data_IF_627959358230
#
_entry.id   IF_627959358230
#
_cell.length_a   1.000
_cell.length_b   1.000
_cell.length_c   1.000
_cell.angle_alpha   90.00
_cell.angle_beta   90.00
_cell.angle_gamma   90.00
#
_symmetry.space_group_name_H-M   'P 1'
#
loop_
_entity.id
_entity.type
_entity.pdbx_description
1 polymer ?
#
# COMPACT_ATOMS: atom_id res chain seq x y z
N UNK A 1 1.82 11.03 1.23
CA UNK A 1 1.40 11.71 -0.54
C UNK A 1 2.07 11.12 -1.84
N UNK A 2 1.00 10.94 -2.33
CA UNK A 2 0.89 10.13 -3.75
C UNK A 2 1.03 11.03 -4.95
N UNK A 3 1.54 10.21 -6.06
CA UNK A 3 1.46 10.60 -7.71
C UNK A 3 0.47 10.34 -8.43
N UNK A 4 -0.42 10.76 -9.11
CA UNK A 4 -1.37 10.27 -9.77
C UNK A 4 -0.44 10.06 -10.69
N UNK A 5 -0.35 8.59 -12.49
CA UNK A 5 -0.20 8.40 -13.20
C UNK A 5 -0.20 9.31 -14.49
N UNK A 6 -1.55 9.85 -14.38
CA UNK A 6 -1.87 11.25 -15.07
C UNK A 6 -0.70 12.03 -15.08
N UNK A 7 -0.56 12.44 -13.78
CA UNK A 7 0.30 13.84 -13.09
C UNK A 7 1.68 13.16 -13.80
N UNK A 8 2.35 12.40 -13.27
CA UNK A 8 3.18 12.05 -14.15
C UNK A 8 3.72 12.02 -15.62
N UNK A 9 3.00 11.23 -16.23
CA UNK A 9 2.38 11.12 -17.83
C UNK A 9 2.59 13.46 -18.64
N UNK A 10 2.13 14.01 -17.35
CA UNK A 10 1.74 15.49 -17.90
C UNK A 10 3.30 16.04 -17.59
N UNK A 11 4.19 15.23 -16.49
CA UNK A 11 4.96 16.53 -15.99
C UNK A 11 6.49 15.52 -17.25
N UNK A 12 6.55 13.92 -17.37
CA UNK A 12 7.23 13.26 -18.20
C UNK A 12 6.60 14.31 -19.86
N UNK A 13 5.70 14.46 -19.95
CA UNK A 13 5.69 15.38 -21.49
C UNK A 13 6.06 16.97 -21.37
N UNK A 14 5.73 17.44 -20.54
CA UNK A 14 6.39 18.77 -20.12
C UNK A 14 8.23 18.79 -20.48
N UNK A 15 8.98 17.79 -19.67
CA UNK A 15 10.54 17.58 -19.65
C UNK A 15 10.68 16.90 -21.38
N UNK A 16 9.79 16.22 -21.96
CA UNK A 16 9.89 15.77 -23.33
C UNK A 16 9.68 17.17 -24.10
N UNK A 17 9.80 18.57 -23.57
CA UNK A 17 9.15 19.39 -24.36
C UNK A 17 7.93 19.05 -25.65
N UNK A 18 7.49 17.78 -25.27
CA UNK A 18 5.95 17.38 -26.08
C UNK A 18 4.19 18.11 -25.30
N UNK A 19 4.32 18.35 -24.35
CA UNK A 19 3.60 18.71 -23.67
C UNK A 19 2.60 19.88 -24.14
N UNK A 20 1.21 19.65 -24.92
CA UNK A 20 0.25 20.64 -25.53
C UNK A 20 -1.20 19.92 -24.52
N UNK A 21 -2.11 21.12 -23.88
CA UNK A 21 -3.20 20.69 -23.87
C UNK A 21 -4.19 21.92 -23.58
N UNK A 22 -5.28 21.48 -23.52
CA UNK A 22 -6.75 22.63 -24.29
C UNK A 22 -7.94 22.17 -23.14
N UNK A 23 -8.87 23.15 -23.20
CA UNK A 23 -10.03 22.59 -23.85
C UNK A 23 -10.41 22.87 -24.34
N UNK A 24 -11.92 22.02 -25.68
CA UNK A 24 -12.51 22.56 -26.79
C UNK A 24 -13.28 23.76 -26.73
N UNK A 25 -13.21 24.83 -27.63
CA UNK A 25 -13.92 26.04 -27.22
C UNK A 25 -15.24 25.94 -28.52
N UNK A 26 -15.37 24.64 -29.27
CA UNK A 26 -16.56 24.70 -29.95
C UNK A 26 -17.10 23.06 -30.24
N UNK A 27 -18.40 22.70 -30.76
CA UNK A 27 -19.02 21.23 -30.75
C UNK A 27 -17.83 20.49 -31.88
N UNK A 28 -16.93 19.69 -31.82
CA UNK A 28 -16.35 19.09 -33.11
C UNK A 28 -17.25 17.69 -33.05
N UNK A 29 -16.90 16.79 -34.13
CA UNK A 29 -17.38 15.38 -34.05
C UNK A 29 -16.68 14.36 -33.50
N UNK A 30 -17.10 13.09 -33.87
CA UNK A 30 -16.35 12.19 -33.55
C UNK A 30 -14.71 11.78 -34.49
N UNK A 31 -14.57 12.50 -35.67
CA UNK A 31 -13.42 13.18 -36.15
C UNK A 31 -12.71 14.61 -36.04
N UNK A 32 -13.36 15.37 -35.24
CA UNK A 32 -12.72 16.63 -35.22
C UNK A 32 -12.80 17.26 -34.02
N UNK A 33 -11.77 17.83 -33.72
CA UNK A 33 -11.57 18.45 -32.07
C UNK A 33 -11.47 19.89 -32.73
N UNK A 34 -12.90 21.20 -32.17
CA UNK A 34 -12.44 22.55 -32.04
C UNK A 34 -11.89 23.54 -31.12
N UNK A 35 -10.81 23.50 -31.39
CA UNK A 35 -10.08 24.84 -30.45
C UNK A 35 -9.49 25.90 -30.82
N UNK A 36 -9.96 27.16 -30.47
CA UNK A 36 -9.55 28.59 -31.03
C UNK A 36 -7.94 28.83 -30.53
N UNK A 37 -7.96 28.17 -29.40
CA UNK A 37 -6.23 28.47 -29.43
C UNK A 37 -4.98 28.03 -30.11
N UNK A 38 -5.73 26.20 -31.05
CA UNK A 38 -4.86 25.58 -32.19
C UNK A 38 -5.14 27.30 -33.63
N UNK A 39 -5.53 28.06 -33.55
CA UNK A 39 -5.05 29.21 -34.92
C UNK A 39 -4.07 30.05 -34.22
N UNK A 40 -3.61 29.51 -33.66
CA UNK A 40 -2.18 30.45 -33.32
C UNK A 40 -1.19 29.27 -33.20
N UNK A 41 -1.24 28.33 -33.81
CA UNK A 41 -0.28 27.07 -34.52
C UNK A 41 -0.04 26.85 -35.87
N UNK A 42 1.02 26.56 -36.20
CA UNK A 42 1.05 26.36 -37.83
C UNK A 42 0.10 24.90 -37.90
N UNK A 43 0.05 24.78 -39.28
CA UNK A 43 -0.18 24.03 -39.96
C UNK A 43 0.40 22.71 -39.44
N UNK A 44 1.88 22.64 -39.92
CA UNK A 44 2.55 21.78 -39.50
C UNK A 44 3.22 21.88 -38.63
N UNK A 45 2.20 22.07 -37.43
CA UNK A 45 2.97 21.83 -35.93
C UNK A 45 1.90 20.48 -35.81
N UNK A 46 1.76 19.78 -36.57
CA UNK A 46 0.93 18.56 -36.35
C UNK A 46 1.75 17.95 -37.79
N UNK A 47 2.52 16.52 -37.63
CA UNK A 47 2.72 16.18 -38.50
C UNK A 47 2.26 14.47 -38.26
N UNK A 48 3.21 13.38 -38.89
CA UNK A 48 2.84 11.89 -39.33
C UNK A 48 3.08 11.53 -37.64
N UNK A 49 2.52 10.98 -37.08
CA UNK A 49 2.63 9.73 -35.86
C UNK A 49 2.40 10.63 -34.54
N UNK A 50 1.62 11.72 -34.52
CA UNK A 50 0.85 12.32 -33.49
C UNK A 50 -0.09 12.27 -33.43
N UNK A 51 -0.47 12.32 -31.93
CA UNK A 51 -2.05 11.90 -31.08
C UNK A 51 -2.75 12.78 -30.26
N UNK A 52 -4.01 12.84 -30.43
CA UNK A 52 -4.79 13.71 -28.84
C UNK A 52 -5.08 12.63 -27.73
N UNK A 53 -5.25 12.99 -26.85
CA UNK A 53 -6.16 11.80 -25.73
C UNK A 53 -7.20 13.09 -25.23
N UNK A 54 -7.91 12.26 -25.09
CA UNK A 54 -9.20 13.01 -24.27
C UNK A 54 -9.05 12.68 -22.63
N UNK A 55 -8.95 13.45 -21.99
CA UNK A 55 -8.62 13.77 -20.13
C UNK A 55 -10.14 14.31 -19.71
N UNK A 56 -10.97 14.49 -20.57
CA UNK A 56 -12.50 15.50 -19.69
C UNK A 56 -13.05 14.36 -18.91
N UNK A 57 -13.27 14.10 -17.24
CA UNK A 57 -13.49 13.34 -16.40
C UNK A 57 -15.07 13.44 -16.92
N UNK A 58 -15.56 11.69 -17.04
CA UNK A 58 -16.84 11.90 -17.04
C UNK A 58 -17.10 11.61 -18.39
N UNK A 59 -16.63 12.43 -19.53
CA UNK A 59 -16.58 12.14 -20.55
C UNK A 59 -16.28 10.52 -21.44
N UNK A 60 -17.62 9.76 -22.66
CA UNK A 60 -17.68 8.67 -22.69
C UNK A 60 -16.74 8.03 -23.00
N UNK A 61 -15.57 9.49 -23.84
CA UNK A 61 -14.50 8.83 -24.81
C UNK A 61 -13.07 9.55 -23.56
N UNK A 62 -13.05 9.23 -22.48
CA UNK A 62 -12.15 9.85 -21.63
C UNK A 62 -11.45 8.42 -21.88
N UNK A 63 -9.71 8.55 -22.10
CA UNK A 63 -8.92 7.79 -22.15
C UNK A 63 -8.41 7.60 -23.52
N UNK A 64 -9.42 7.87 -24.19
CA UNK A 64 -9.07 7.33 -25.48
C UNK A 64 -8.21 8.36 -26.46
N UNK A 65 -6.91 7.71 -26.91
CA UNK A 65 -6.26 8.84 -27.80
C UNK A 65 -6.58 8.15 -29.31
N UNK A 66 -6.67 8.70 -30.11
CA UNK A 66 -6.56 8.93 -31.42
C UNK A 66 -6.04 9.35 -32.68
N UNK A 67 -5.40 8.94 -33.52
CA UNK A 67 -4.01 9.73 -34.75
C UNK A 67 -4.74 10.81 -35.19
N UNK A 68 -4.24 11.92 -35.02
CA UNK A 68 -3.87 13.10 -35.52
C UNK A 68 -3.79 13.48 -37.13
N UNK A 69 -4.34 13.60 -38.13
CA UNK A 69 -4.17 13.44 -39.84
C UNK A 69 -3.85 14.92 -39.76
N UNK A 70 -4.88 15.87 -39.48
CA UNK A 70 -4.07 17.65 -39.94
C UNK A 70 -4.70 18.34 -38.87
N UNK A 71 -4.59 19.47 -38.70
CA UNK A 71 -4.61 20.78 -38.22
C UNK A 71 -4.86 21.71 -39.32
N UNK A 72 -6.62 22.72 -39.49
CA UNK A 72 -6.59 23.39 -40.03
C UNK A 72 -7.02 24.94 -39.50
N UNK A 73 -5.82 25.33 -39.44
CA UNK A 73 -5.32 26.93 -38.45
C UNK A 73 -6.18 27.55 -38.42
N UNK A 74 -7.16 27.87 -39.87
CA UNK A 74 -7.88 29.05 -39.98
C UNK A 74 -9.19 29.00 -39.06
N UNK A 75 -9.70 27.76 -38.72
CA UNK A 75 -10.95 26.75 -38.23
C UNK A 75 -10.41 27.01 -36.94
N UNK A 76 -9.39 26.01 -36.50
CA UNK A 76 -8.96 25.67 -35.42
C UNK A 76 -9.12 24.19 -34.97
N UNK A 77 -9.60 23.44 -36.26
CA UNK A 77 -9.67 22.56 -36.05
C UNK A 77 -9.02 21.08 -36.18
N UNK A 78 -8.36 20.55 -35.38
CA UNK A 78 -7.91 19.08 -35.09
C UNK A 78 -8.92 17.96 -36.31
N UNK A 79 -8.38 17.38 -37.05
CA UNK A 79 -8.97 15.95 -37.79
C UNK A 79 -8.58 15.06 -36.99
N UNK A 80 -8.89 14.41 -36.32
CA UNK A 80 -8.24 12.97 -35.93
C UNK A 80 -9.53 11.60 -36.44
N UNK A 81 -8.22 10.24 -36.08
CA UNK A 81 -9.22 9.32 -36.34
C UNK A 81 -10.63 9.02 -35.44
N UNK A 82 -11.86 8.48 -35.98
CA UNK A 82 -13.05 8.32 -34.88
C UNK A 82 -12.66 8.05 -33.57
N UNK A 83 -13.04 9.17 -32.17
CA UNK A 83 -13.45 8.82 -31.11
C UNK A 83 -14.58 7.81 -31.17
N UNK A 84 -15.21 6.79 -30.13
CA UNK A 84 -16.25 6.65 -29.90
C UNK A 84 -17.69 7.36 -29.82
N UNK A 85 -17.15 8.86 -29.41
CA UNK A 85 -18.40 9.90 -29.02
C UNK A 85 -18.15 11.16 -29.94
N UNK A 86 -19.20 11.71 -30.04
CA UNK A 86 -18.72 13.42 -30.57
C UNK A 86 -18.19 14.03 -29.48
N UNK A 87 -17.13 14.60 -29.74
CA UNK A 87 -16.32 15.82 -29.12
C UNK A 87 -17.65 16.69 -28.57
N UNK A 88 -16.98 17.11 -27.62
CA UNK A 88 -18.46 18.37 -26.68
C UNK A 88 -17.34 19.82 -27.04
N UNK A 89 -18.21 20.78 -26.25
CA UNK A 89 -17.70 21.96 -25.95
C UNK A 89 -16.80 22.07 -24.32
N UNK A 90 -15.72 22.69 -24.43
CA UNK A 90 -14.94 22.03 -23.46
C UNK A 90 -15.00 20.82 -22.33
N UNK A 91 -14.54 20.37 -23.77
CA UNK A 91 -13.87 19.24 -23.27
C UNK A 91 -12.12 19.05 -23.47
N UNK A 92 -11.80 18.43 -22.03
CA UNK A 92 -10.40 18.87 -21.95
C UNK A 92 -9.75 17.60 -22.92
N UNK A 93 -8.62 18.04 -23.51
CA UNK A 93 -7.86 16.95 -24.24
C UNK A 93 -6.46 17.36 -24.21
N UNK A 94 -5.14 16.94 -24.87
CA UNK A 94 -4.04 16.70 -24.68
C UNK A 94 -3.47 16.31 -26.07
N UNK A 95 -2.78 16.89 -26.91
CA UNK A 95 -2.06 16.67 -27.94
C UNK A 95 -0.37 16.12 -27.62
N UNK A 96 0.08 14.39 -28.31
CA UNK A 96 0.93 13.80 -27.96
C UNK A 96 1.71 14.12 -29.56
N UNK A 97 2.96 14.32 -29.47
CA UNK A 97 4.07 14.96 -31.20
C UNK A 97 4.83 14.23 -30.96
N UNK A 98 5.23 13.32 -29.65
CA UNK A 98 6.35 12.31 -29.14
C UNK A 98 6.03 10.82 -29.41
N UNK A 99 5.39 10.78 -28.50
CA UNK A 99 5.17 9.36 -28.13
C UNK A 99 3.50 9.59 -27.46
N UNK A 100 3.14 8.50 -27.97
CA UNK A 100 1.81 8.41 -27.56
C UNK A 100 1.68 8.24 -26.13
N UNK A 101 0.31 8.71 -25.51
CA UNK A 101 -0.31 8.45 -24.58
C UNK A 101 -0.07 7.34 -23.57
N UNK A 102 -0.36 6.22 -24.59
CA UNK A 102 -0.39 4.77 -24.28
C UNK A 102 1.54 4.25 -24.13
N UNK A 103 2.33 5.00 -24.99
CA UNK A 103 3.77 4.48 -24.76
C UNK A 103 4.28 5.56 -23.69
N UNK A 104 3.85 6.58 -23.05
CA UNK A 104 4.28 7.53 -22.12
C UNK A 104 3.63 6.40 -20.82
N UNK A 105 2.26 6.02 -20.52
CA UNK A 105 2.06 4.73 -19.82
C UNK A 105 2.76 4.02 -19.32
N UNK A 106 3.21 3.05 -20.30
CA UNK A 106 3.84 2.25 -20.46
C UNK A 106 5.28 2.21 -19.88
N UNK A 107 5.90 2.97 -20.17
CA UNK A 107 6.88 3.63 -19.45
C UNK A 107 7.13 3.79 -18.27
N UNK A 108 6.23 4.91 -17.75
CA UNK A 108 6.14 5.53 -16.26
C UNK A 108 5.61 4.08 -15.67
N UNK A 109 5.15 2.92 -15.81
CA UNK A 109 4.91 2.25 -15.34
C UNK A 109 6.09 0.84 -15.03
N UNK A 110 6.85 0.74 -16.19
CA UNK A 110 8.15 -0.15 -16.14
C UNK A 110 9.53 0.95 -15.41
N UNK A 111 9.41 2.11 -15.65
CA UNK A 111 10.38 2.85 -15.07
C UNK A 111 10.05 2.78 -13.55
N UNK A 112 9.28 2.94 -12.85
CA UNK A 112 8.79 2.82 -11.01
C UNK A 112 9.62 1.45 -10.91
N UNK A 113 9.41 0.17 -11.59
CA UNK A 113 9.98 -1.18 -11.25
C UNK A 113 11.60 -0.82 -11.41
N UNK A 114 12.10 -0.52 -12.73
CA UNK A 114 13.76 -0.01 -12.86
C UNK A 114 14.32 0.96 -12.21
N UNK A 115 13.73 1.81 -11.49
CA UNK A 115 14.14 2.83 -10.07
C UNK A 115 14.56 2.27 -9.14
N UNK A 116 14.54 0.98 -8.54
CA UNK A 116 14.81 0.49 -7.72
C UNK A 116 16.73 0.25 -8.12
N UNK A 117 17.46 0.72 -6.49
CA UNK A 117 16.73 0.98 -5.49
C UNK A 117 17.05 2.80 -5.19
N UNK A 118 17.07 3.30 -6.26
CA UNK A 118 17.51 4.76 -5.95
C UNK A 118 16.30 5.46 -5.82
N UNK A 119 15.30 4.77 -6.09
CA UNK A 119 13.69 5.11 -5.04
C UNK A 119 13.01 4.33 -4.93
N UNK A 120 12.00 4.22 -3.79
CA UNK A 120 11.32 3.22 -3.23
C UNK A 120 10.55 3.57 -2.58
N UNK A 121 9.56 2.65 -2.31
CA UNK A 121 8.53 2.66 -1.16
C UNK A 121 8.98 2.36 0.22
N UNK A 122 8.87 3.56 1.19
CA UNK A 122 9.21 3.38 2.69
C UNK A 122 8.41 2.90 3.25
N UNK A 123 8.31 1.53 3.44
CA UNK A 123 7.51 0.83 4.61
C UNK A 123 7.61 0.93 6.14
N UNK A 124 6.71 1.22 6.97
CA UNK A 124 6.92 1.29 8.29
C UNK A 124 5.75 0.94 8.46
N UNK A 125 5.96 -0.08 9.35
CA UNK A 125 5.00 -1.04 10.12
C UNK A 125 5.01 -0.78 11.88
N UNK A 126 3.89 -0.62 12.09
CA UNK A 126 3.64 -1.22 13.04
C UNK A 126 2.62 -1.59 14.06
N UNK A 127 2.40 -2.55 13.18
CA UNK A 127 1.08 -3.51 13.63
C UNK A 127 1.69 -4.83 14.58
N UNK A 128 3.26 -5.08 15.32
CA UNK A 128 3.78 -6.50 15.22
C UNK A 128 3.64 -5.64 16.67
N UNK A 129 3.26 -6.57 17.91
CA UNK A 129 4.21 -7.11 19.36
C UNK A 129 5.12 -7.97 19.43
N UNK A 130 6.58 -7.41 19.99
CA UNK A 130 7.22 -8.31 20.98
C UNK A 130 6.46 -9.54 21.91
N UNK A 131 6.85 -10.49 21.71
CA UNK A 131 6.78 -11.87 22.23
C UNK A 131 5.11 -12.30 21.93
N UNK A 132 4.31 -11.86 21.09
CA UNK A 132 3.04 -11.67 20.52
C UNK A 132 2.85 -13.06 19.89
N UNK A 133 2.56 -14.39 20.35
CA UNK A 133 2.59 -15.38 19.66
C UNK A 133 1.37 -15.94 18.32
N UNK A 134 0.20 -14.59 18.44
CA UNK A 134 -0.74 -14.27 17.18
C UNK A 134 0.17 -14.06 15.58
N UNK A 135 -0.39 -14.51 14.66
CA UNK A 135 -0.53 -14.22 13.93
C UNK A 135 -1.61 -12.61 13.38
N UNK A 136 -1.26 -11.58 12.94
CA UNK A 136 -2.06 -10.49 12.54
C UNK A 136 -2.71 -10.34 13.96
N UNK A 137 -2.14 -9.98 15.06
CA UNK A 137 -2.78 -9.42 16.36
C UNK A 137 -3.23 -8.27 16.17
N UNK A 138 -3.24 -7.71 15.59
CA UNK A 138 -3.59 -6.02 15.20
C UNK A 138 -4.74 -5.82 14.30
N UNK A 139 -4.79 -7.14 13.26
CA UNK A 139 -5.94 -6.85 12.69
C UNK A 139 -6.46 -6.43 11.27
N UNK A 140 -5.14 -6.69 10.98
CA UNK A 140 -3.98 -5.40 9.74
C UNK A 140 -4.58 -6.35 8.02
N UNK A 141 -4.50 -7.83 8.68
CA UNK A 141 -4.59 -8.34 7.56
C UNK A 141 -6.03 -9.11 7.12
N UNK A 142 -6.54 -8.76 6.19
CA UNK A 142 -7.49 -9.21 5.66
C UNK A 142 -7.90 -9.91 4.58
N UNK A 143 -8.47 -10.94 4.20
CA UNK A 143 -9.14 -11.53 2.78
C UNK A 143 -9.60 -10.73 2.32
N UNK A 144 -10.58 -9.64 2.77
CA UNK A 144 -11.94 -9.36 2.17
C UNK A 144 -12.31 -8.45 3.50
N UNK A 145 -13.63 -7.43 3.04
CA UNK A 145 -13.58 -6.39 3.68
C UNK A 145 -14.36 -6.90 5.29
N UNK A 146 -15.08 -8.22 4.52
CA UNK A 146 -15.84 -8.89 5.93
C UNK A 146 -14.72 -10.25 6.50
N UNK A 147 -13.89 -10.65 5.99
CA UNK A 147 -12.82 -11.63 6.45
C UNK A 147 -11.42 -11.49 6.87
N UNK A 148 -11.04 -12.01 8.09
CA UNK A 148 -9.76 -11.83 8.54
C UNK A 148 -9.04 -13.14 7.86
N UNK A 149 -7.46 -12.94 7.34
CA UNK A 149 -7.03 -13.91 6.99
C UNK A 149 -6.67 -14.83 7.88
N UNK A 150 -6.05 -14.26 9.30
CA UNK A 150 -5.82 -15.16 10.04
C UNK A 150 -6.73 -16.03 10.33
N UNK A 151 -7.87 -15.24 11.14
CA UNK A 151 -8.51 -15.34 12.36
C UNK A 151 -9.77 -16.50 12.10
N UNK A 152 -10.13 -17.23 12.51
CA UNK A 152 -11.64 -17.71 12.59
C UNK A 152 -12.44 -16.76 13.30
N UNK A 153 -14.06 -16.95 12.72
CA UNK A 153 -14.98 -16.17 13.44
C UNK A 153 -16.37 -17.27 12.93
N UNK A 154 -17.41 -17.10 13.80
CA UNK A 154 -18.45 -17.99 14.08
C UNK A 154 -19.09 -17.41 14.73
N UNK A 155 -20.66 -17.69 13.85
CA UNK A 155 -21.32 -16.66 14.10
C UNK A 155 -21.95 -15.22 13.88
N UNK A 156 -21.14 -14.85 14.50
CA UNK A 156 -20.89 -13.41 14.26
C UNK A 156 -20.52 -12.75 12.70
N UNK A 157 -21.04 -11.81 12.60
CA UNK A 157 -20.61 -10.80 11.46
C UNK A 157 -19.67 -10.13 11.38
N UNK A 158 -18.80 -10.43 10.87
CA UNK A 158 -16.93 -9.40 11.25
C UNK A 158 -17.33 -7.97 9.97
N UNK A 159 -16.31 -7.02 10.45
CA UNK A 159 -16.27 -6.06 9.04
C UNK A 159 -15.03 -5.60 9.72
N UNK A 160 -14.35 -5.10 8.55
CA UNK A 160 -12.99 -4.22 8.32
C UNK A 160 -13.39 -3.05 8.56
N UNK A 161 -12.93 -2.08 9.73
CA UNK A 161 -13.02 -1.19 10.46
C UNK A 161 -11.60 0.17 10.01
N UNK A 162 -11.89 1.05 8.95
CA UNK A 162 -11.34 2.33 8.80
C UNK A 162 -11.40 3.53 9.89
N UNK A 163 -12.60 3.56 9.89
CA UNK A 163 -13.25 5.07 10.80
C UNK A 163 -12.48 4.80 12.42
N UNK A 164 -11.99 6.37 12.33
CA UNK A 164 -11.47 6.48 13.70
C UNK A 164 -13.06 7.23 14.38
N UNK A 165 -13.20 6.78 15.83
CA UNK A 165 -11.80 6.41 16.63
C UNK A 165 -11.93 5.04 16.43
N UNK A 166 -12.84 4.55 15.68
CA UNK A 166 -12.99 3.23 16.00
C UNK A 166 -11.95 1.35 15.44
N UNK A 167 -10.85 2.28 15.67
CA UNK A 167 -9.48 1.52 15.56
C UNK A 167 -8.18 2.05 16.39
N UNK A 168 -7.77 1.32 17.11
CA UNK A 168 -6.89 1.93 18.20
C UNK A 168 -4.98 2.15 17.75
N UNK A 169 -4.95 1.42 16.64
CA UNK A 169 -3.73 1.05 15.98
C UNK A 169 -3.84 0.69 15.02
N UNK A 170 -2.71 0.84 14.57
CA UNK A 170 -2.34 0.88 12.73
C UNK A 170 -3.54 1.80 12.02
N UNK A 171 -3.95 0.91 10.79
CA UNK A 171 -5.12 1.71 10.41
C UNK A 171 -6.58 1.14 10.20
N UNK A 172 -6.80 -0.30 10.45
CA UNK A 172 -7.91 -1.28 10.89
C UNK A 172 -8.05 -1.73 12.11
N UNK A 173 -9.29 -2.32 12.12
CA UNK A 173 -9.79 -2.74 13.27
C UNK A 173 -11.15 -4.38 13.05
N UNK A 174 -11.17 -5.30 14.38
CA UNK A 174 -12.35 -5.88 13.57
C UNK A 174 -13.35 -5.27 14.47
N UNK A 175 -14.69 -4.67 13.47
CA UNK A 175 -15.91 -4.94 13.81
C UNK A 175 -16.82 -6.32 14.24
N UNK A 176 -17.14 -6.32 15.20
CA UNK A 176 -17.86 -7.85 15.07
C UNK A 176 -19.52 -7.05 15.75
N UNK A 177 -20.87 -7.95 15.11
CA UNK A 177 -21.81 -7.38 15.43
C UNK A 177 -22.82 -8.27 14.83
N UNK A 178 -24.05 -8.09 14.76
CA UNK A 178 -25.21 -8.82 14.07
C UNK A 178 -25.61 -10.09 14.86
N UNK A 179 -24.96 -10.68 15.88
CA UNK A 179 -25.15 -11.81 16.02
C UNK A 179 -23.79 -12.27 17.64
N UNK A 180 -24.54 -13.07 18.41
CA UNK A 180 -23.40 -13.50 19.74
C UNK A 180 -22.76 -14.86 18.94
N UNK A 181 -21.35 -14.85 18.82
CA UNK A 181 -20.69 -15.37 18.35
C UNK A 181 -18.97 -15.46 18.88
N UNK A 182 -18.16 -15.64 17.93
CA UNK A 182 -16.57 -15.83 18.29
C UNK A 182 -15.76 -15.10 16.85
N UNK A 183 -14.38 -14.66 17.58
CA UNK A 183 -13.81 -14.52 16.71
C UNK A 183 -12.48 -15.33 17.39
N UNK A 184 -11.65 -16.27 16.54
CA UNK A 184 -10.41 -16.86 17.40
C UNK A 184 -9.19 -17.44 16.52
N UNK A 185 -7.73 -18.13 17.28
CA UNK A 185 -6.99 -18.27 16.53
C UNK A 185 -6.69 -19.54 17.50
N UNK A 186 -6.60 -20.76 16.75
CA UNK A 186 -5.95 -22.02 17.54
C UNK A 186 -5.01 -22.84 17.05
N UNK A 187 -4.54 -23.92 17.19
CA UNK A 187 -3.02 -24.65 16.95
C UNK A 187 -3.68 -25.10 15.44
N UNK A 188 -4.86 -25.24 15.11
CA UNK A 188 -5.58 -25.21 13.72
C UNK A 188 -4.82 -24.36 12.88
N UNK A 189 -5.33 -22.93 13.22
CA UNK A 189 -4.83 -21.95 12.25
C UNK A 189 -3.51 -21.91 12.55
N UNK A 190 -3.11 -22.11 13.46
CA UNK A 190 -1.57 -21.71 14.35
C UNK A 190 -1.13 -22.36 14.57
N UNK A 191 -0.04 -23.31 14.37
CA UNK A 191 1.04 -24.78 14.83
C UNK A 191 1.63 -24.41 15.76
N UNK A 192 2.55 -23.00 15.36
CA UNK A 192 3.57 -22.98 16.72
C UNK A 192 2.61 -22.39 17.71
N UNK A 193 1.43 -21.89 18.22
CA UNK A 193 0.67 -21.89 19.56
C UNK A 193 1.18 -23.15 20.45
N UNK A 194 1.25 -24.65 19.98
CA UNK A 194 1.97 -25.79 20.59
C UNK A 194 2.89 -25.51 21.49
N UNK A 195 3.74 -24.41 20.99
CA UNK A 195 4.95 -24.37 21.62
C UNK A 195 4.60 -24.07 23.34
N UNK A 196 3.29 -23.61 23.33
CA UNK A 196 2.96 -22.16 24.86
C UNK A 196 2.31 -23.93 25.94
N UNK A 197 2.56 -25.56 25.54
CA UNK A 197 2.37 -26.14 26.18
C UNK A 197 3.02 -26.33 27.58
N UNK A 198 2.62 -26.25 28.58
CA UNK A 198 3.28 -26.29 29.89
C UNK A 198 3.68 -25.05 30.41
N UNK A 199 3.32 -24.12 29.56
CA UNK A 199 3.61 -22.53 30.14
C UNK A 199 2.21 -21.34 30.46
N UNK A 200 2.38 -20.71 31.37
CA UNK A 200 1.52 -19.94 31.45
C UNK A 200 1.50 -18.84 30.52
N UNK A 201 0.51 -18.56 30.26
CA UNK A 201 -0.13 -17.70 29.17
C UNK A 201 -1.15 -16.68 29.28
N UNK A 202 -0.46 -15.41 28.55
CA UNK A 202 -1.30 -14.44 28.88
C UNK A 202 -1.88 -14.04 27.66
N UNK A 203 -3.07 -13.83 27.80
CA UNK A 203 -3.95 -13.48 26.23
C UNK A 203 -5.03 -12.17 27.15
N UNK A 204 -4.57 -10.98 25.88
CA UNK A 204 -5.17 -10.15 26.17
C UNK A 204 -5.72 -9.14 24.53
N UNK A 205 -6.92 -8.24 24.85
CA UNK A 205 -7.22 -7.31 23.51
C UNK A 205 -6.87 -6.09 24.15
N UNK A 206 -7.43 -4.95 23.19
CA UNK A 206 -7.70 -3.56 23.07
C UNK A 206 -9.09 -3.88 22.02
N UNK A 207 -10.44 -3.53 23.64
CA UNK A 207 -11.52 -3.56 23.30
C UNK A 207 -12.37 -2.14 23.39
N UNK A 208 -13.33 -2.49 22.78
CA UNK A 208 -14.40 -0.86 22.40
C UNK A 208 -15.68 -1.55 22.56
N UNK A 209 -17.03 -1.09 23.08
CA UNK A 209 -18.33 -1.54 23.20
C UNK A 209 -19.16 -0.37 23.83
N UNK A 210 -19.90 -0.14 23.27
CA UNK A 210 -21.18 0.45 23.72
C UNK A 210 -22.29 -0.29 24.91
N UNK A 211 -22.66 -1.69 24.68
CA UNK A 211 -23.41 -2.53 25.72
C UNK A 211 -22.31 -3.69 26.73
N UNK A 212 -23.07 -3.15 27.91
CA UNK A 212 -22.25 -3.65 28.94
C UNK A 212 -21.81 -5.29 28.66
N UNK A 213 -21.00 -6.41 29.29
CA UNK A 213 -21.20 -7.67 28.61
C UNK A 213 -21.11 -8.23 27.47
N UNK A 214 -21.02 -7.11 26.87
CA UNK A 214 -21.17 -7.11 24.89
C UNK A 214 -20.11 -8.40 24.79
N UNK A 215 -18.29 -8.47 25.41
CA UNK A 215 -16.87 -8.79 25.07
C UNK A 215 -16.53 -9.65 25.96
N UNK A 216 -16.16 -10.54 25.98
CA UNK A 216 -15.01 -11.06 27.25
C UNK A 216 -13.88 -12.17 25.88
N UNK A 217 -12.72 -12.21 26.81
CA UNK A 217 -11.87 -13.45 26.23
C UNK A 217 -11.45 -14.53 26.98
N UNK A 218 -10.66 -15.43 26.95
CA UNK A 218 -10.72 -17.11 26.38
C UNK A 218 -9.98 -17.61 26.35
N UNK A 219 -9.07 -18.23 27.23
CA UNK A 219 -8.04 -19.55 26.88
C UNK A 219 -8.56 -20.55 26.99
N UNK A 220 -8.59 -21.74 26.04
CA UNK A 220 -8.86 -22.79 26.19
C UNK A 220 -7.88 -24.11 26.15
N UNK A 221 -7.74 -24.60 26.80
CA UNK A 221 -6.64 -26.21 26.26
C UNK A 221 -6.80 -27.22 26.15
N UNK A 222 -8.20 -27.48 26.02
CA UNK A 222 -9.10 -28.79 26.04
C UNK A 222 -9.22 -29.52 27.02
N UNK A 223 -8.96 -29.25 27.98
CA UNK A 223 -9.06 -29.58 29.47
C UNK A 223 -9.87 -28.28 30.39
N UNK A 224 -9.62 -27.49 30.47
CA UNK A 224 -10.07 -26.35 31.13
C UNK A 224 -9.76 -25.33 30.08
N UNK A 225 -11.20 -24.25 30.42
CA UNK A 225 -11.18 -23.03 29.74
C UNK A 225 -11.43 -21.90 30.83
N UNK A 226 -10.51 -20.80 30.96
CA UNK A 226 -10.58 -19.71 31.67
C UNK A 226 -11.10 -18.33 30.77
N UNK A 227 -12.05 -17.15 31.35
CA UNK A 227 -12.25 -16.37 30.80
C UNK A 227 -11.83 -15.31 31.54
N UNK A 228 -11.87 -14.12 30.77
CA UNK A 228 -11.72 -12.73 31.35
C UNK A 228 -12.83 -12.32 32.10
N UNK A 229 -12.97 -11.26 32.77
CA UNK A 229 -14.36 -10.28 32.99
C UNK A 229 -14.83 -10.11 31.88
N UNK A 230 -16.04 -9.55 31.94
CA UNK A 230 -16.49 -8.79 30.88
C UNK A 230 -16.47 -7.58 30.74
N UNK A 231 -16.44 -6.86 29.47
CA UNK A 231 -16.48 -5.64 29.23
C UNK A 231 -17.58 -4.81 29.32
N UNK A 232 -17.15 -3.40 30.18
CA UNK A 232 -18.15 -2.26 30.95
C UNK A 232 -19.27 -2.07 29.94
N UNK A 233 -19.06 -1.68 29.18
CA UNK A 233 -20.00 -1.10 27.44
C UNK A 233 -19.88 0.61 27.42
N UNK A 234 -18.79 0.74 28.34
CA UNK A 234 -18.87 2.45 28.54
C UNK A 234 -18.50 3.23 27.41
N UNK A 235 -18.63 2.48 26.13
CA UNK A 235 -18.21 2.98 24.59
C UNK A 235 -16.84 3.92 24.60
N UNK A 236 -15.89 3.08 25.01
CA UNK A 236 -14.31 3.68 25.68
C UNK A 236 -13.98 2.11 24.87
N UNK A 237 -12.43 2.67 24.71
CA UNK A 237 -11.06 1.48 24.53
C UNK A 237 -10.65 1.13 25.91
N UNK A 238 -10.75 -0.14 26.13
CA UNK A 238 -9.76 -0.45 26.89
C UNK A 238 -8.57 0.14 27.24
N UNK A 239 -8.00 -0.15 28.33
CA UNK A 239 -6.43 0.66 28.35
C UNK A 239 -5.21 -0.31 27.58
N UNK A 240 -4.25 1.04 27.99
CA UNK A 240 -3.11 0.41 26.89
C UNK A 240 -2.68 -0.73 27.67
N UNK A 241 -2.50 -0.90 29.09
CA UNK A 241 -2.22 -1.94 29.80
C UNK A 241 -3.13 -2.80 30.04
N UNK A 242 -4.11 -3.47 29.64
CA UNK A 242 -5.06 -4.93 29.63
C UNK A 242 -4.96 -5.30 31.07
N UNK A 243 -3.72 -5.70 31.44
CA UNK A 243 -3.71 -5.69 33.20
C UNK A 243 -3.92 -5.42 33.83
N UNK A 244 -4.34 -3.67 33.43
CA UNK A 244 -5.28 -3.32 34.46
C UNK A 244 -6.87 -2.40 33.82
N UNK A 245 -7.25 -3.96 33.15
CA UNK A 245 -8.77 -3.40 32.67
C UNK A 245 -9.16 -5.37 32.44
N UNK A 246 -10.32 -5.32 32.35
CA UNK A 246 -11.63 -6.29 31.99
C UNK A 246 -10.97 -7.19 30.94
N UNK A 247 -9.90 -6.41 29.83
CA UNK A 247 -10.05 -7.82 28.42
C UNK A 247 -8.69 -8.14 28.68
N UNK A 248 -8.22 -8.73 29.74
CA UNK A 248 -7.22 -10.21 30.26
C UNK A 248 -7.46 -11.17 30.82
N UNK A 249 -6.77 -12.53 30.39
CA UNK A 249 -6.69 -13.43 31.18
C UNK A 249 -5.68 -14.09 30.66
N UNK A 250 -5.35 -15.09 32.30
CA UNK A 250 -4.35 -15.86 32.38
C UNK A 250 -4.60 -17.31 32.66
N UNK A 251 -4.09 -18.23 31.84
CA UNK A 251 -3.98 -20.03 32.20
C UNK A 251 -2.90 -20.64 32.00
N UNK A 252 -2.51 -21.46 32.81
CA UNK A 252 -1.29 -22.31 33.05
C UNK A 252 -2.19 -23.66 31.57
N UNK A 253 -1.20 -23.64 30.31
CA UNK A 253 -2.10 -24.77 29.70
C UNK A 253 -0.85 -25.91 29.74
N UNK A 254 -1.95 -27.27 30.14
CA UNK A 254 -1.32 -28.42 30.26
C UNK A 254 -0.39 -28.54 29.10
N UNK A 255 0.53 -30.21 29.92
CA UNK A 255 1.87 -29.88 29.26
C UNK A 255 0.99 -31.39 27.64
N UNK A 256 -0.27 -31.50 27.46
CA UNK A 256 -0.64 -32.36 26.48
C UNK A 256 -1.63 -32.21 26.46
N UNK A 257 -1.79 -30.96 25.98
CA UNK A 257 -3.11 -29.86 25.48
C UNK A 257 -4.07 -30.65 24.56
N UNK A 258 -4.92 -30.92 24.19
CA UNK A 258 -6.06 -31.46 23.51
C UNK A 258 -6.29 -30.71 21.90
N UNK A 259 -6.29 -29.33 22.56
CA UNK A 259 -6.36 -27.58 22.00
C UNK A 259 -5.58 -27.12 22.53
N UNK A 260 -5.30 -25.60 21.51
CA UNK A 260 -5.06 -24.46 22.31
C UNK A 260 -5.67 -23.31 21.33
N UNK A 261 -6.49 -22.53 22.30
CA UNK A 261 -7.18 -21.93 21.72
C UNK A 261 -7.29 -20.65 22.36
N UNK A 262 -7.60 -19.64 21.64
CA UNK A 262 -7.66 -18.16 22.06
C UNK A 262 -8.88 -17.37 21.97
N UNK A 263 -9.98 -17.25 22.32
CA UNK A 263 -11.00 -16.81 22.15
C UNK A 263 -11.85 -15.32 22.18
N UNK A 264 -11.97 -14.40 21.15
CA UNK A 264 -13.40 -13.24 21.41
C UNK A 264 -14.17 -13.70 21.18
N UNK A 265 -15.00 -13.22 22.66
CA UNK A 265 -15.89 -13.92 22.44
C UNK A 265 -16.84 -12.31 22.26
N UNK A 266 -17.82 -12.44 21.57
CA UNK A 266 -19.19 -11.22 21.33
C UNK A 266 -20.61 -12.04 21.55
N UNK A 267 -21.22 -11.59 22.92
CA UNK A 267 -22.31 -12.58 23.53
C UNK A 267 -23.90 -11.94 23.88
N UNK A 268 -23.53 -10.40 22.69
CA UNK A 268 -24.75 -9.81 23.09
C UNK A 268 -25.03 -9.51 21.49
N UNK A 269 -25.76 -10.13 20.56
CA UNK A 269 -26.60 -10.11 19.18
C UNK A 269 -26.86 -8.67 18.93
N UNK A 270 -27.43 -7.92 19.73
CA UNK A 270 -27.47 -6.48 19.41
C UNK A 270 -26.46 -5.21 19.51
N UNK A 271 -25.31 -6.01 20.27
CA UNK A 271 -24.11 -5.03 20.47
C UNK A 271 -23.65 -4.99 19.69
N UNK A 272 -22.81 -3.70 19.42
CA UNK A 272 -21.41 -3.56 18.40
C UNK A 272 -20.28 -3.33 19.45
N UNK A 273 -19.10 -4.33 18.65
CA UNK A 273 -18.22 -4.35 19.36
C UNK A 273 -16.93 -4.08 18.33
N UNK A 274 -15.88 -3.47 18.93
CA UNK A 274 -14.32 -2.99 18.02
C UNK A 274 -13.59 -3.60 18.77
N UNK A 275 -12.71 -4.75 18.67
CA UNK A 275 -11.30 -5.48 18.90
C UNK A 275 -9.86 -4.91 17.93
N UNK A 276 -9.30 -5.06 18.85
CA UNK A 276 -7.33 -4.33 18.20
C UNK A 276 -6.47 -5.19 19.11
N UNK A 277 -5.35 -5.17 18.71
CA UNK A 277 -4.26 -5.56 19.31
C UNK A 277 -4.38 -6.58 20.21
N UNK A 278 -4.65 -8.26 19.49
CA UNK A 278 -4.96 -9.07 20.03
C UNK A 278 -3.43 -10.23 20.69
N UNK A 279 -3.19 -9.92 21.75
CA UNK A 279 -1.78 -10.32 22.08
C UNK A 279 -2.07 -11.63 22.49
N UNK A 280 -0.82 -12.44 22.42
CA UNK A 280 -1.28 -13.53 23.58
C UNK A 280 0.60 -14.10 23.81
N UNK A 281 0.75 -13.40 24.73
CA UNK A 281 2.17 -13.55 25.42
C UNK A 281 2.34 -14.58 26.46
N UNK A 282 3.63 -15.22 26.21
CA UNK A 282 4.10 -16.71 26.97
C UNK A 282 5.51 -16.20 27.30
N UNK A 283 5.91 -17.04 28.08
CA UNK A 283 7.48 -17.31 28.60
C UNK A 283 8.87 -16.77 27.42
N UNK A 284 8.68 -17.32 26.38
CA UNK A 284 9.42 -17.15 25.13
C UNK A 284 9.21 -16.55 24.23
N UNK A 285 9.77 -15.86 23.35
CA UNK A 285 9.84 -15.06 21.93
C UNK A 285 9.45 -15.69 20.92
N UNK A 286 8.10 -15.75 20.06
CA UNK A 286 8.14 -16.64 19.19
C UNK A 286 8.68 -16.23 17.75
N UNK A 287 8.78 -16.56 17.06
CA UNK A 287 8.59 -15.77 15.50
C UNK A 287 7.70 -15.42 15.21
N UNK A 288 8.38 -13.79 14.32
CA UNK A 288 7.13 -12.94 14.14
C UNK A 288 6.98 -12.63 12.64
N UNK A 289 6.07 -13.11 12.12
CA UNK A 289 5.83 -13.66 10.49
C UNK A 289 5.18 -11.94 10.08
N UNK A 290 6.53 -11.51 8.90
CA UNK A 290 6.83 -10.55 8.38
C UNK A 290 6.82 -10.72 6.91
N UNK A 291 6.21 -11.06 5.88
CA UNK A 291 6.04 -11.84 4.40
C UNK A 291 5.20 -10.33 4.04
N UNK A 292 3.92 -10.31 4.96
CA UNK A 292 2.86 -9.09 4.78
C UNK A 292 3.52 -7.89 4.65
N UNK A 293 4.76 -7.26 5.14
CA UNK A 293 4.69 -6.39 5.36
C UNK A 293 5.31 -5.28 3.97
N UNK A 294 5.10 -6.47 2.84
CA UNK A 294 5.63 -5.77 1.18
C UNK A 294 7.05 -5.13 1.43
N UNK A 295 8.16 -5.44 2.12
CA UNK A 295 9.45 -5.73 2.21
C UNK A 295 9.61 -6.65 0.89
N UNK A 296 10.85 -5.15 0.41
CA UNK A 296 11.84 -6.10 -0.57
C UNK A 296 12.60 -6.41 -0.26
N UNK A 297 12.29 -8.29 -0.85
CA UNK A 297 13.33 -9.34 -0.06
C UNK A 297 12.51 -9.57 1.23
N UNK A 298 11.96 -9.41 1.59
CA UNK A 298 11.37 -9.91 3.03
C UNK A 298 12.42 -9.33 4.42
N UNK A 299 13.45 -8.22 4.04
CA UNK A 299 14.43 -7.77 4.92
C UNK A 299 13.99 -6.49 5.21
N UNK A 300 14.04 -5.98 6.65
CA UNK A 300 13.65 -5.05 7.36
C UNK A 300 14.60 -4.43 7.38
N UNK A 301 15.06 -2.90 7.52
CA UNK A 301 15.83 -2.20 7.27
C UNK A 301 16.58 -1.78 8.36
N UNK A 302 15.38 -1.87 9.73
CA UNK A 302 15.80 -1.05 10.55
C UNK A 302 14.22 -2.07 11.33
N UNK A 303 14.58 -2.25 12.67
CA UNK A 303 13.63 -2.79 13.72
C UNK A 303 13.95 -1.65 15.14
N UNK A 304 13.33 -1.22 15.31
CA UNK A 304 13.20 -0.45 16.42
C UNK A 304 11.82 -1.26 17.84
N UNK A 305 11.76 -0.79 19.61
CA UNK A 305 10.80 -1.28 19.88
C UNK A 305 10.43 -0.10 20.77
N UNK A 306 8.85 -0.28 21.18
CA UNK A 306 8.44 0.58 21.80
C UNK A 306 9.21 1.02 23.15
N UNK A 307 9.08 2.38 23.16
CA UNK A 307 9.89 2.46 25.05
C UNK A 307 9.17 2.62 26.09
N UNK A 308 9.48 2.44 27.85
CA UNK A 308 8.60 1.91 28.38
C UNK A 308 7.74 2.78 28.79
N UNK A 309 7.81 4.04 28.49
CA UNK A 309 6.84 5.21 28.59
C UNK A 309 6.40 6.18 27.63
N UNK A 310 5.44 5.66 27.15
CA UNK A 310 4.69 6.52 26.11
C UNK A 310 4.40 7.77 26.82
N UNK A 311 3.72 8.18 27.84
CA UNK A 311 3.54 9.78 27.98
C UNK A 311 4.62 10.87 28.15
N UNK A 312 6.29 10.37 27.73
CA UNK A 312 7.26 10.90 28.02
C UNK A 312 8.33 11.66 26.36
N UNK A 313 7.04 10.97 25.65
CA UNK A 313 8.04 11.04 23.77
C UNK A 313 9.39 10.62 23.98
N UNK A 314 9.65 9.18 24.08
CA UNK A 314 11.08 8.49 24.62
C UNK A 314 10.86 8.15 22.93
N UNK A 315 12.08 8.22 22.77
CA UNK A 315 12.65 7.74 21.39
C UNK A 315 12.41 6.19 21.33
N UNK A 316 11.92 5.59 20.08
CA UNK A 316 11.83 4.42 19.55
C UNK A 316 13.70 3.52 19.73
N UNK A 317 13.30 2.56 20.57
CA UNK A 317 15.12 2.14 20.64
C UNK A 317 15.12 0.96 19.80
N UNK A 318 16.40 0.71 19.39
CA UNK A 318 16.56 -0.01 17.87
C UNK A 318 17.26 -1.22 19.12
N UNK A 319 16.30 -2.31 17.85
CA UNK A 319 16.96 -3.54 18.38
C UNK A 319 18.12 -4.12 17.49
N UNK A 320 18.56 -4.47 18.22
CA UNK A 320 20.43 -5.13 17.77
C UNK A 320 20.35 -6.87 17.78
N UNK A 321 20.54 -7.54 16.66
CA UNK A 321 20.50 -8.87 16.52
C UNK A 321 19.41 -9.46 16.24
N UNK A 322 18.63 -8.91 16.00
CA UNK A 322 17.44 -9.91 15.36
C UNK A 322 17.96 -10.72 14.17
N UNK A 323 17.50 -11.78 14.19
CA UNK A 323 17.73 -12.66 12.97
C UNK A 323 16.43 -12.73 12.07
N UNK A 324 17.09 -12.58 10.97
CA UNK A 324 15.76 -13.25 9.19
C UNK A 324 15.85 -14.25 8.97
N UNK A 325 14.59 -14.92 8.66
CA UNK A 325 14.66 -16.19 7.94
C UNK A 325 13.70 -15.34 6.78
N UNK A 326 14.66 -15.67 5.63
CA UNK A 326 13.61 -14.61 4.10
C UNK A 326 12.97 -15.73 3.63
N UNK A 327 13.37 -17.24 3.85
CA UNK A 327 13.45 -17.95 3.11
C UNK A 327 11.65 -18.67 3.41
N UNK A 328 11.24 -18.14 4.85
CA UNK A 328 9.77 -18.80 5.25
C UNK A 328 9.20 -17.11 5.79
N UNK A 329 9.52 -15.57 5.69
CA UNK A 329 8.92 -14.87 5.99
C UNK A 329 8.88 -14.25 7.50
N UNK A 330 9.94 -15.16 8.44
CA UNK A 330 10.23 -14.88 9.52
C UNK A 330 11.39 -13.93 10.43
N UNK A 331 11.19 -12.91 11.29
CA UNK A 331 11.90 -12.13 12.40
C UNK A 331 11.88 -12.86 13.90
N UNK A 332 13.03 -12.97 13.64
CA UNK A 332 13.00 -13.72 15.07
C UNK A 332 14.15 -12.38 16.26
N UNK A 333 13.70 -12.24 16.97
CA UNK A 333 13.83 -11.37 18.26
C UNK A 333 15.00 -11.84 18.90
N UNK A 334 15.52 -10.98 19.60
CA UNK A 334 16.72 -11.54 20.54
C UNK A 334 16.34 -11.58 21.69
N UNK A 335 16.03 -12.40 23.13
CA UNK A 335 15.65 -13.11 24.25
C UNK A 335 15.92 -11.90 25.53
N UNK A 336 16.87 -11.21 24.74
CA UNK A 336 16.65 -9.52 25.44
C UNK A 336 15.99 -8.75 25.15
N UNK A 337 15.34 -8.87 24.45
CA UNK A 337 14.12 -7.64 23.44
C UNK A 337 13.16 -8.02 25.06
N UNK A 338 12.37 -7.04 25.13
CA UNK A 338 11.46 -7.15 26.16
C UNK A 338 10.06 -7.52 25.47
N UNK A 339 9.20 -8.34 26.40
CA UNK A 339 7.89 -8.57 25.29
C UNK A 339 6.86 -7.71 25.78
N UNK A 340 6.13 -7.99 24.96
CA UNK A 340 4.57 -7.29 25.48
C UNK A 340 4.87 -5.66 25.20
N UNK A 341 5.62 -5.29 24.17
CA UNK A 341 5.93 -3.99 23.31
C UNK A 341 5.52 -3.84 21.62
N UNK A 342 5.26 -3.03 21.61
CA UNK A 342 4.97 -2.55 19.83
C UNK A 342 6.46 -2.66 19.35
N UNK A 343 6.58 -3.37 18.33
CA UNK A 343 7.96 -2.97 17.23
C UNK A 343 7.24 -1.78 16.02
N UNK A 344 8.14 -1.37 15.72
CA UNK A 344 8.50 -0.36 14.38
C UNK A 344 9.49 -0.71 13.57
N UNK A 345 9.13 -1.73 12.25
CA UNK A 345 9.52 -2.09 11.00
C UNK A 345 9.78 -1.38 10.50
N UNK A 346 11.06 -1.01 9.84
CA UNK A 346 11.40 0.31 9.08
C UNK A 346 11.67 -0.59 7.40
N UNK A 347 11.79 -0.65 6.71
CA UNK A 347 12.25 -1.06 5.63
C UNK A 347 11.94 -0.27 4.19
N UNK A 348 12.12 -1.26 3.05
CA UNK A 348 12.42 -0.53 1.21
C UNK A 348 10.80 -1.61 0.51
N UNK A 349 10.38 -1.07 0.17
CA UNK A 349 9.05 -1.48 -0.72
C UNK A 349 9.33 -1.30 -2.08
N UNK A 350 9.02 -2.30 -3.03
CA UNK A 350 9.01 -1.88 -4.63
C UNK A 350 8.28 -0.92 -4.76
N UNK A 351 7.99 0.03 -5.66
CA UNK A 351 7.48 0.89 -6.30
C UNK A 351 6.62 0.24 -7.53
N UNK A 352 5.11 0.31 -7.38
CA UNK A 352 4.04 0.66 -8.56
C UNK A 352 2.89 1.43 -8.37
N UNK A 353 2.19 1.68 -9.19
CA UNK A 353 1.14 2.26 -9.55
C UNK A 353 0.01 1.28 -8.87
N UNK A 354 -0.56 1.91 -8.02
CA UNK A 354 -1.83 1.39 -7.43
C UNK A 354 -2.99 1.80 -7.60
N UNK A 355 -3.98 0.99 -7.65
CA UNK A 355 -5.20 1.50 -7.69
C UNK A 355 -6.10 1.98 -5.89
N UNK A 356 -7.37 2.36 -6.07
CA UNK A 356 -8.01 2.67 -4.99
C UNK A 356 -8.08 1.51 -3.98
N UNK A 357 -8.05 0.32 -4.27
CA UNK A 357 -7.84 -1.31 -3.66
C UNK A 357 -6.63 -1.49 -3.28
N UNK A 358 -5.59 -0.75 -3.71
CA UNK A 358 -4.36 -1.15 -3.13
C UNK A 358 -3.35 -2.34 -4.22
N UNK A 359 -4.34 -2.31 -5.67
CA UNK A 359 -3.21 -3.41 -6.41
C UNK A 359 -3.14 -3.07 -7.39
N UNK A 360 -1.50 -3.62 -8.47
CA UNK A 360 -1.35 -2.84 -9.19
C UNK A 360 -2.16 -2.84 -10.30
N UNK A 361 -2.15 -1.47 -10.90
CA UNK A 361 -3.15 -1.08 -12.01
C UNK A 361 -2.24 -0.24 -13.08
N UNK A 362 -2.66 -0.06 -13.83
CA UNK A 362 -2.64 0.89 -14.79
C UNK A 362 -3.49 1.95 -15.79
N UNK A 363 -4.61 2.61 -14.90
CA UNK A 363 -4.92 3.31 -15.05
C UNK A 363 -4.71 4.58 -14.60
N UNK A 364 -5.76 5.83 -15.16
CA UNK A 364 -4.31 6.96 -15.11
C UNK A 364 -4.39 8.05 -13.85
N UNK A 365 -5.39 7.50 -13.45
CA UNK A 365 -6.44 7.94 -11.54
C UNK A 365 -5.23 6.96 -11.00
N UNK A 366 -4.47 5.76 -11.28
CA UNK A 366 -3.84 5.36 -10.21
C UNK A 366 -2.50 5.85 -9.79
N UNK A 367 -1.82 5.60 -8.48
CA UNK A 367 -1.34 6.11 -7.62
C UNK A 367 0.17 5.79 -7.56
N UNK A 368 1.34 6.27 -7.20
CA UNK A 368 2.46 6.11 -6.87
C UNK A 368 3.31 6.70 -5.22
N UNK A 369 3.66 5.81 -4.78
CA UNK A 369 4.09 6.57 -3.46
C UNK A 369 5.10 6.76 -3.69
N UNK A 370 5.43 8.17 -3.97
CA UNK A 370 6.48 8.85 -4.20
C UNK A 370 5.72 10.27 -4.84
N UNK A 371 6.95 11.66 -4.31
CA UNK A 371 6.66 13.05 -4.86
C UNK A 371 7.56 13.61 -4.86
N UNK A 372 7.81 15.31 -5.51
CA UNK A 372 8.22 15.52 -6.02
C UNK A 372 9.80 15.19 -4.61
N UNK A 373 11.21 15.67 -4.87
CA UNK A 373 11.80 15.58 -6.06
C UNK A 373 12.02 14.00 -6.62
N UNK A 374 11.88 13.36 -5.70
CA UNK A 374 11.88 11.67 -6.23
C UNK A 374 11.21 11.05 -7.73
N UNK A 375 9.90 12.25 -8.01
CA UNK A 375 9.30 11.90 -9.38
C UNK A 375 10.26 12.23 -10.29
N UNK A 376 10.89 13.06 -10.26
CA UNK A 376 12.02 13.78 -11.56
C UNK A 376 12.89 12.34 -11.97
N UNK A 377 13.04 11.62 -11.00
CA UNK A 377 13.97 10.25 -10.72
C UNK A 377 13.05 9.24 -12.20
N UNK A 378 12.08 9.48 -11.51
CA UNK A 378 10.89 8.27 -11.87
C UNK A 378 10.73 8.97 -13.38
N UNK A 379 10.69 10.30 -14.27
CA UNK A 379 9.91 10.92 -15.30
C UNK A 379 11.16 10.54 -16.15
N UNK A 380 12.48 11.03 -15.76
CA UNK A 380 13.90 10.56 -16.11
C UNK A 380 14.21 9.20 -16.41
N UNK A 381 13.68 7.67 -15.92
CA UNK A 381 14.04 6.60 -16.16
C UNK A 381 12.82 6.16 -16.97
N UNK A 382 11.33 6.61 -17.38
CA UNK A 382 11.19 6.63 -17.77
C UNK A 382 11.58 6.78 -19.64
N UNK A 383 11.66 8.09 -19.79
CA UNK A 383 12.31 8.80 -20.67
C UNK A 383 13.02 8.23 -21.25
N UNK A 384 14.42 7.57 -20.62
CA UNK A 384 15.65 6.21 -20.80
C UNK A 384 14.68 5.10 -21.94
N UNK A 385 13.72 4.62 -21.01
CA UNK A 385 12.78 3.31 -21.58
C UNK A 385 12.60 4.07 -22.43
N UNK A 386 11.72 4.94 -23.11
CA UNK A 386 10.63 5.35 -23.89
C UNK A 386 11.61 5.24 -25.65
N UNK A 387 13.03 6.25 -25.30
CA UNK A 387 14.23 6.30 -26.26
C UNK A 387 14.46 4.82 -26.94
N UNK A 388 14.86 4.29 -25.67
CA UNK A 388 15.37 2.36 -25.52
C UNK A 388 14.55 1.65 -26.60
N UNK A 389 12.86 1.57 -26.14
CA UNK A 389 12.47 0.97 -27.20
C UNK A 389 12.58 1.57 -28.27
N UNK A 390 12.39 2.72 -28.71
CA UNK A 390 12.76 3.35 -30.02
C UNK A 390 13.92 3.09 -31.03
N UNK A 391 14.78 3.13 -30.28
CA UNK A 391 16.21 2.73 -30.79
C UNK A 391 16.13 1.33 -31.29
N UNK A 392 14.81 0.59 -30.89
CA UNK A 392 15.50 -1.27 -31.66
C UNK A 392 14.91 -1.05 -33.27
N UNK A 393 15.50 -2.15 -33.89
CA UNK A 393 15.25 -2.02 -35.18
C UNK A 393 14.42 -1.98 -36.03
N UNK A 394 13.38 -1.41 -35.41
CA UNK A 394 11.81 -1.03 -35.77
C UNK A 394 11.56 -0.37 -36.74
N UNK A 395 12.83 1.02 -36.85
CA UNK A 395 12.89 2.19 -37.30
C UNK A 395 13.81 2.80 -38.43
N UNK A 396 14.14 3.60 -39.53
CA UNK A 396 15.13 4.17 -39.98
C UNK A 396 16.74 3.78 -39.80
N UNK A 397 17.04 4.04 -40.37
CA UNK A 397 18.67 3.99 -39.84
C UNK A 397 18.83 5.64 -39.29
N UNK A 398 18.77 6.81 -39.69
CA UNK A 398 19.11 8.00 -39.49
C UNK A 398 18.16 8.43 -38.31
N UNK A 399 16.72 7.62 -37.85
CA UNK A 399 15.90 8.27 -36.89
C UNK A 399 16.20 7.55 -35.84
N UNK A 400 16.88 6.29 -36.13
CA UNK A 400 17.51 5.29 -34.70
C UNK A 400 18.79 5.90 -33.96
N UNK A 401 19.26 7.09 -34.61
CA UNK A 401 20.62 7.32 -34.84
C UNK A 401 20.38 8.70 -33.46
N UNK A 402 19.20 9.33 -34.37
CA UNK A 402 18.88 10.27 -33.24
C UNK A 402 18.25 9.74 -31.74
N UNK A 403 17.60 9.07 -31.45
CA UNK A 403 17.31 8.18 -30.69
C UNK A 403 18.16 8.09 -29.45
N UNK A 404 19.27 7.18 -29.96
CA UNK A 404 20.19 6.66 -29.34
C UNK A 404 20.95 7.82 -28.58
N UNK A 405 21.14 9.17 -29.10
CA UNK A 405 21.85 10.31 -28.91
C UNK A 405 20.96 10.78 -27.82
N UNK A 406 19.81 10.95 -27.99
CA UNK A 406 18.84 11.53 -26.79
C UNK A 406 19.24 10.52 -25.65
N UNK A 407 18.54 8.65 -26.06
CA UNK A 407 18.99 8.24 -24.85
C UNK A 407 20.35 8.15 -23.72
N UNK A 408 21.51 8.91 -24.51
CA UNK A 408 22.78 9.06 -23.87
C UNK A 408 22.84 10.11 -23.10
N UNK A 409 21.83 11.40 -23.48
CA UNK A 409 21.89 12.40 -22.79
C UNK A 409 21.01 12.05 -21.60
N UNK A 410 19.83 11.44 -21.51
CA UNK A 410 18.89 11.20 -20.46
C UNK A 410 19.19 10.17 -19.96
N UNK A 411 20.19 9.37 -19.74
CA UNK A 411 20.81 8.62 -19.27
C UNK A 411 21.57 9.23 -17.95
N UNK A 412 22.80 10.27 -18.54
CA UNK A 412 23.23 11.20 -17.79
C UNK A 412 22.36 12.11 -16.88
N UNK A 413 21.23 12.27 -17.57
CA UNK A 413 20.70 13.26 -15.83
C UNK A 413 19.53 12.39 -15.43
N UNK A 414 19.13 11.46 -15.69
CA UNK A 414 19.00 10.05 -14.79
C UNK A 414 20.31 10.15 -13.82
N UNK A 415 21.50 9.82 -13.89
CA UNK A 415 22.29 9.80 -13.11
C UNK A 415 22.46 10.70 -12.21
N UNK A 416 22.72 12.34 -12.42
CA UNK A 416 22.49 13.68 -11.74
C UNK A 416 21.58 13.57 -10.89
N UNK A 417 20.44 13.15 -11.26
CA UNK A 417 19.09 13.16 -10.64
C UNK A 417 18.75 12.35 -9.46
N UNK A 418 19.81 11.00 -9.92
CA UNK A 418 19.65 9.76 -8.70
C UNK A 418 20.74 10.62 -7.68
N UNK A 419 21.83 10.91 -7.98
CA UNK A 419 23.04 11.63 -7.32
C UNK A 419 22.15 12.71 -6.50
N UNK A 420 21.19 13.48 -6.77
CA UNK A 420 20.87 14.99 -6.01
C UNK A 420 19.77 14.49 -5.30
N UNK A 421 18.90 13.26 -5.70
CA UNK A 421 17.24 13.45 -5.34
C UNK A 421 17.25 12.19 -5.11
N UNK A 422 17.77 10.94 -5.27
CA UNK A 422 17.92 9.50 -4.93
C UNK A 422 17.84 9.38 -3.07
N UNK A 423 17.04 8.29 -2.90
CA UNK A 423 16.59 7.88 -1.60
C UNK A 423 17.82 7.33 -0.70
N UNK A 424 18.11 7.92 0.15
CA UNK A 424 18.96 6.76 1.32
C UNK A 424 18.24 5.42 1.04
N UNK A 425 18.96 4.34 1.11
CA UNK A 425 18.98 2.96 1.87
C UNK A 425 19.98 3.11 2.72
N UNK A 426 19.34 3.29 4.08
CA UNK A 426 19.69 3.29 5.33
C UNK A 426 20.53 1.84 5.33
N UNK A 427 22.10 1.81 5.33
CA UNK A 427 22.76 0.89 5.70
C UNK A 427 22.36 0.42 7.16
N UNK A 428 21.83 -0.74 7.02
CA UNK A 428 21.86 -1.70 8.44
C UNK A 428 22.71 -2.01 8.78
N UNK A 429 23.25 -1.56 10.24
CA UNK A 429 24.08 -2.27 11.34
C UNK A 429 23.73 -3.49 11.79
N UNK A 430 24.38 -4.73 10.66
CA UNK A 430 24.27 -5.88 10.24
C UNK A 430 25.59 -6.41 11.13
N UNK A 431 26.14 -6.50 11.73
CA UNK A 431 27.12 -7.59 12.23
C UNK A 431 26.67 -8.81 11.80
N UNK A 432 26.55 -9.46 10.44
CA UNK A 432 27.05 -10.86 10.32
C UNK A 432 27.48 -11.97 11.20
N UNK A 433 27.05 -12.58 12.03
CA UNK A 433 27.39 -13.07 12.81
C UNK A 433 27.13 -14.85 12.46
#
# INVERSE_FOLDING_TARGET
>A
MTTALSAARIELSKQLNDFWASASTGAGSATTIVDTLLKAKQNAWIGDDMYDLITESGHASVDEERQISSLDNSSGTLTVLAHDNTTGTSMDYEVHRLFTASDKRRALIAAARMAWPYIHEKIWDESMVSGNWFKDGSFEIWTSSSALTYWTTTTSTIAKTTTSPYYKHGATSCKIDTAAGTVKQSITNWDDLKRLAGQTVTFSIQAHCDTASCLRVSINDGATQTYSSYHAGDSAWTQDDPRNDSMYVQQFIDWNPTEITFTIHHEVAAGTSYVDDARAIGPYQPRLFIETLGLSQETPVQIEIEPYNYATDEPWAQVFNSRLDTELGYLYLPSSVRRDRRLRIKGIGYLDFLDSSGDSATAWDSTININSPQTDILIAQAIVYLYTQMSLPNFSRSTRRDFQEMMVFWENELRRRIGKHGMEVQSIPVRFQ
#
